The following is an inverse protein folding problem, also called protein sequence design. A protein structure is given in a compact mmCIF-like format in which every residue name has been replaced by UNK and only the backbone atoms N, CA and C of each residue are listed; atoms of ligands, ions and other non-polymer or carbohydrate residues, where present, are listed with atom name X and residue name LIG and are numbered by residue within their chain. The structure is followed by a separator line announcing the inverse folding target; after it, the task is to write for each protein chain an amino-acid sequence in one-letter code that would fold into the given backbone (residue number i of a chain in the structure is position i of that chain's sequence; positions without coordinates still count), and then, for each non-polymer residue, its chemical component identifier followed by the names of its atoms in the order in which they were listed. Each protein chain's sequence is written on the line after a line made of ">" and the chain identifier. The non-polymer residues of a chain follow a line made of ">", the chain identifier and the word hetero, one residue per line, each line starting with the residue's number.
data_IF_108833761540
#
_entry.id   IF_108833761540
#
_cell.length_a   1.000
_cell.length_b   1.000
_cell.length_c   1.000
_cell.angle_alpha   90.00
_cell.angle_beta   90.00
_cell.angle_gamma   90.00
#
_symmetry.space_group_name_H-M   'P 1'
#
loop_
_entity.id
_entity.type
_entity.pdbx_description
1 polymer ?
#
# COMPACT_ATOMS: atom_id res chain seq x y z
N UNK A 1 -10.22 -9.80 -1.77
CA UNK A 1 -9.66 -9.36 -0.23
C UNK A 1 -10.33 -8.77 0.46
N UNK A 2 -10.53 -9.33 1.53
CA UNK A 2 -10.76 -8.36 3.08
C UNK A 2 -9.97 -6.99 3.41
N UNK A 3 -10.36 -6.07 3.92
CA UNK A 3 -10.53 -4.70 4.09
C UNK A 3 -8.79 -4.70 4.55
N UNK A 4 -8.65 -5.39 5.56
CA UNK A 4 -7.54 -5.40 6.36
C UNK A 4 -6.25 -5.97 5.47
N UNK A 5 -6.56 -6.73 4.31
CA UNK A 5 -5.24 -6.71 3.29
C UNK A 5 -4.78 -6.09 3.08
N UNK A 6 -4.82 -4.42 2.13
CA UNK A 6 -4.45 -3.47 1.28
C UNK A 6 -3.53 -2.94 2.67
N UNK A 7 -4.33 -2.54 3.72
CA UNK A 7 -3.04 -1.46 4.87
C UNK A 7 -1.79 -2.50 4.85
N UNK A 8 -2.10 -4.22 5.28
CA UNK A 8 -1.25 -5.21 5.30
C UNK A 8 -0.43 -4.39 4.16
N UNK A 9 -0.71 -4.83 3.00
CA UNK A 9 0.15 -5.14 2.14
C UNK A 9 1.47 -3.42 1.65
N UNK A 10 0.03 -2.57 2.07
CA UNK A 10 0.88 -1.16 2.17
C UNK A 10 2.34 -1.03 3.39
N UNK A 11 2.11 -1.39 4.67
CA UNK A 11 2.90 -1.40 4.88
C UNK A 11 4.07 -2.78 4.36
N UNK A 12 4.13 -3.80 4.55
CA UNK A 12 4.77 -4.75 3.88
C UNK A 12 6.09 -3.91 2.33
N UNK A 13 5.03 -3.10 1.46
CA UNK A 13 5.88 -2.57 0.44
C UNK A 13 6.74 -1.59 1.36
N UNK A 14 6.19 -1.12 2.08
CA UNK A 14 7.28 0.45 2.76
C UNK A 14 8.46 -0.61 3.76
N UNK A 15 8.01 -1.58 4.21
CA UNK A 15 9.21 -2.18 4.97
C UNK A 15 10.21 -2.74 4.46
N UNK A 16 9.42 -3.16 2.88
CA UNK A 16 10.71 -4.18 1.96
C UNK A 16 11.34 -2.56 1.35
N UNK A 17 11.23 -1.80 1.17
CA UNK A 17 11.71 -0.66 0.55
C UNK A 17 12.42 -0.08 1.14
N UNK A 18 12.22 0.67 3.16
CA UNK A 18 13.21 0.61 3.66
C UNK A 18 14.31 -0.44 4.06
N UNK A 19 14.10 -1.97 3.68
CA UNK A 19 14.93 -2.69 4.31
C UNK A 19 14.66 -3.36 5.81
N UNK A 20 13.61 -2.74 6.46
CA UNK A 20 13.01 -2.91 7.86
C UNK A 20 11.90 -3.76 7.68
N UNK A 21 11.76 -4.13 9.20
CA UNK A 21 10.81 -5.01 9.34
C UNK A 21 9.49 -4.45 9.78
N UNK A 22 8.47 -4.98 8.68
CA UNK A 22 6.86 -4.71 8.99
C UNK A 22 6.49 -3.55 10.40
N UNK A 23 6.88 -4.47 11.83
CA UNK A 23 6.78 -3.52 12.65
C UNK A 23 7.30 -2.13 13.06
N UNK A 24 8.82 -2.26 12.55
CA UNK A 24 9.77 -1.30 12.65
C UNK A 24 9.52 0.08 11.45
N UNK A 25 8.42 -0.15 10.87
CA UNK A 25 8.31 1.06 9.98
C UNK A 25 6.89 2.12 10.33
N UNK A 26 7.62 3.08 10.57
CA UNK A 26 6.67 4.44 11.05
C UNK A 26 5.16 4.09 10.87
N UNK A 27 4.23 4.72 11.83
CA UNK A 27 2.64 4.37 11.79
C UNK A 27 2.34 4.97 10.47
N UNK A 28 1.61 4.37 9.68
CA UNK A 28 1.20 5.10 8.54
C UNK A 28 0.15 6.39 8.46
N UNK A 29 -0.71 6.80 9.70
CA UNK A 29 -1.12 7.77 10.16
C UNK A 29 -0.54 8.71 10.44
N UNK A 30 0.63 8.93 10.62
CA UNK A 30 1.28 10.09 10.89
C UNK A 30 1.33 10.72 9.17
N UNK A 31 1.35 9.56 8.21
CA UNK A 31 2.04 10.30 6.72
C UNK A 31 0.40 10.60 6.21
N UNK A 32 -0.80 9.33 6.53
CA UNK A 32 -2.16 9.40 5.61
C UNK A 32 -3.22 8.50 6.24
N UNK A 33 -4.21 9.40 6.45
CA UNK A 33 -5.19 9.08 6.94
C UNK A 33 -5.60 7.22 6.09
N UNK A 34 -5.10 6.07 7.77
CA UNK A 34 -5.94 4.71 7.30
C UNK A 34 -7.35 4.48 6.50
N UNK A 35 -7.89 5.60 7.13
CA UNK A 35 -9.43 5.42 6.23
C UNK A 35 -9.39 5.76 4.98
N UNK A 36 -8.70 6.45 4.14
CA UNK A 36 -8.67 6.42 2.80
C UNK A 36 -8.35 5.49 2.41
N UNK A 37 -7.45 4.53 2.72
CA UNK A 37 -7.17 3.04 2.11
C UNK A 37 -7.90 2.13 2.35
N UNK A 38 -8.88 2.66 3.96
CA UNK A 38 -10.19 1.84 3.47
C UNK A 38 -11.33 2.25 2.55
N UNK A 39 -11.23 3.17 2.56
CA UNK A 39 -12.15 3.67 1.25
C UNK A 39 -11.93 3.59 -0.10
N UNK A 40 -10.60 3.50 -0.51
CA UNK A 40 -10.05 3.02 -1.72
C UNK A 40 -10.31 1.33 -2.13
N UNK A 41 -9.69 0.53 -0.73
CA UNK A 41 -10.54 -1.03 -1.26
C UNK A 41 -11.46 -1.24 -1.40
N UNK A 42 -12.73 0.09 -0.93
CA UNK A 42 -14.05 -0.18 -1.30
C UNK A 42 -14.62 0.56 -2.44
N UNK A 43 -13.80 1.16 -3.37
CA UNK A 43 -13.83 1.62 -4.65
C UNK A 43 -13.74 0.51 -5.55
N UNK A 44 -15.19 0.04 -6.46
CA UNK A 44 -15.14 -0.92 -7.50
C UNK A 44 -14.37 -0.89 -8.01
N UNK A 45 -13.28 -2.13 -8.77
CA UNK A 45 -12.77 -2.50 -9.56
C UNK A 45 -12.78 -2.21 -10.90
N UNK A 46 -13.96 -1.80 -11.65
CA UNK A 46 -14.09 -1.22 -13.19
C UNK A 46 -13.47 0.18 -12.94
N UNK A 47 -13.17 0.81 -12.38
CA UNK A 47 -12.40 2.01 -12.78
C UNK A 47 -11.07 1.93 -12.26
N UNK A 48 -10.31 2.22 -13.96
CA UNK A 48 -8.60 2.45 -13.42
C UNK A 48 -8.40 3.56 -12.06
N UNK A 49 -7.97 3.39 -11.01
CA UNK A 49 -7.64 4.88 -10.25
C UNK A 49 -5.86 4.16 -10.29
N UNK A 50 -5.41 4.98 -9.45
CA UNK A 50 -4.27 5.09 -9.04
C UNK A 50 -4.25 6.11 -7.78
N UNK A 51 -3.50 5.47 -6.74
CA UNK A 51 -3.26 6.97 -5.85
C UNK A 51 -2.16 6.59 -5.06
N UNK A 52 -1.69 7.93 -5.27
CA UNK A 52 -0.02 7.87 -5.24
C UNK A 52 0.22 8.86 -3.19
N UNK A 53 1.07 8.29 -2.90
CA UNK A 53 1.29 9.59 -1.63
C UNK A 53 2.48 9.47 -1.34
N UNK A 54 3.32 10.50 -0.35
CA UNK A 54 4.71 10.03 0.22
C UNK A 54 4.75 9.93 1.43
N UNK A 55 5.23 8.93 2.00
CA UNK A 55 5.34 8.25 2.91
C UNK A 55 7.53 8.35 3.45
N UNK A 56 7.95 9.24 4.41
CA UNK A 56 8.84 10.11 4.66
C UNK A 56 9.35 10.25 3.20
N UNK A 57 10.89 9.40 2.68
CA UNK A 57 11.73 9.98 1.07
C UNK A 57 10.79 8.83 0.21
N UNK A 58 10.18 8.11 0.92
CA UNK A 58 9.15 7.32 -0.59
C UNK A 58 8.06 7.21 -0.84
N UNK A 59 8.01 7.22 -2.42
CA UNK A 59 6.19 7.58 -2.85
C UNK A 59 5.86 5.89 -3.26
N UNK A 60 4.62 6.22 -2.43
CA UNK A 60 3.92 4.41 -2.29
C UNK A 60 2.65 5.04 -3.45
N UNK A 61 2.56 4.09 -4.42
CA UNK A 61 1.25 4.07 -5.41
C UNK A 61 0.88 2.71 -5.07
N UNK A 62 -0.62 3.31 -5.45
CA UNK A 62 -1.73 1.80 -4.79
C UNK A 62 -2.60 1.66 -6.23
N UNK A 63 -2.53 0.67 -7.15
CA UNK A 63 -3.30 0.40 -7.63
C UNK A 63 -4.84 -0.33 -7.39
N UNK A 64 -5.65 0.58 -8.62
CA UNK A 64 -7.27 -0.51 -8.41
C UNK A 64 -7.18 -1.92 -7.77
N UNK A 65 -6.03 -2.50 -8.30
CA UNK A 65 -5.81 -4.05 -8.61
C UNK A 65 -5.48 -4.43 -7.74
N UNK A 66 -5.51 -3.17 -6.18
CA UNK A 66 -4.58 -3.80 -4.88
C UNK A 66 -3.20 -3.77 -5.11
N UNK A 67 -2.63 -3.96 -6.39
CA UNK A 67 -0.80 -3.82 -6.44
C UNK A 67 -0.13 -2.42 -5.90
N UNK A 68 0.40 -2.33 -4.85
CA UNK A 68 1.23 -1.34 -4.07
C UNK A 68 3.07 -1.17 -5.05
N UNK A 69 3.12 -0.09 -5.58
CA UNK A 69 4.61 0.09 -5.88
C UNK A 69 5.08 1.39 -5.11
N UNK A 70 6.11 0.82 -4.83
CA UNK A 70 6.95 1.91 -3.45
C UNK A 70 8.20 2.70 -4.77
N UNK A 71 8.54 3.82 -5.18
CA UNK A 71 9.65 4.37 -5.54
C UNK A 71 9.78 3.95 -7.22
N UNK A 72 8.65 3.26 -7.30
CA UNK A 72 8.68 2.60 -8.40
C UNK A 72 9.13 0.95 -8.83
N UNK A 73 9.76 0.66 -7.58
CA UNK A 73 9.51 -0.71 -7.17
C UNK A 73 8.40 -1.56 -7.55
N UNK A 74 7.79 -2.74 -7.89
CA UNK A 74 6.73 -3.36 -7.77
C UNK A 74 6.78 -4.49 -6.64
N UNK A 75 6.47 -4.24 -6.19
CA UNK A 75 5.49 -4.99 -4.62
C UNK A 75 4.22 -5.81 -5.19
N UNK A 76 4.66 -6.86 -5.60
CA UNK A 76 3.60 -7.75 -6.00
C UNK A 76 4.16 -8.78 -4.80
N UNK A 77 2.97 -9.29 -4.00
CA UNK A 77 2.61 -10.58 -2.91
C UNK A 77 2.63 -11.49 -3.71
N UNK A 78 3.02 -12.38 -4.12
CA UNK A 78 3.28 -13.31 -4.52
C UNK A 78 2.15 -14.70 -4.00
N UNK A 79 0.64 -14.31 -4.78
CA UNK A 79 -0.33 -15.58 -4.21
C UNK A 79 0.22 -17.01 -4.64
N UNK A 80 1.16 -17.83 -4.40
CA UNK A 80 1.09 -19.17 -4.75
C UNK A 80 -0.04 -19.44 -4.99
N UNK A 81 -0.34 -20.52 -5.88
CA UNK A 81 -1.39 -20.73 -6.80
C UNK A 81 -2.49 -22.10 -5.88
#
# INVERSE_FOLDING_TARGET
>A
MTRTDLLTEVVKAVAAADGVEPSAVEPLHEYIDPEVLYRLDGVENDTEWRFTFRYGTHYVTISHDSRVVVDGDFHRSERSA
#
